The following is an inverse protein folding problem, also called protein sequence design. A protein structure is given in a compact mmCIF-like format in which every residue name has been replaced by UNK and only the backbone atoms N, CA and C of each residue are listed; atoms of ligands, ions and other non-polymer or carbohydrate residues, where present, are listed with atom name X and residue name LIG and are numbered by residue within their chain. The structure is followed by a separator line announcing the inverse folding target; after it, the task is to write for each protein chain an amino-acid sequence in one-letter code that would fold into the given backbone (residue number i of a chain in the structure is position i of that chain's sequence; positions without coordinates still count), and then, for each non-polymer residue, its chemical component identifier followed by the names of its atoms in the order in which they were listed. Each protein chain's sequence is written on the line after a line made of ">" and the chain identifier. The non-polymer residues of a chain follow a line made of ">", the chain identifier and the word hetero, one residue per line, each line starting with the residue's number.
data_IF_356806869706
#
_entry.id   IF_356806869706
#
_cell.length_a   1.000
_cell.length_b   1.000
_cell.length_c   1.000
_cell.angle_alpha   90.00
_cell.angle_beta   90.00
_cell.angle_gamma   90.00
#
_symmetry.space_group_name_H-M   'P 1'
#
loop_
_entity.id
_entity.type
_entity.pdbx_description
1 polymer ?
#
# COMPACT_ATOMS: atom_id res chain seq x y z
N UNK A 1 7.90 -0.73 9.22
CA UNK A 1 7.52 -2.21 8.21
C UNK A 1 7.43 -3.49 9.14
N UNK A 2 6.75 -3.80 9.20
CA UNK A 2 6.90 -5.70 9.89
C UNK A 2 7.06 -6.19 8.28
N UNK A 3 8.42 -6.24 8.46
CA UNK A 3 9.23 -7.08 6.83
C UNK A 3 8.84 -8.53 6.96
N UNK A 4 9.24 -9.62 7.77
CA UNK A 4 9.30 -10.36 7.37
C UNK A 4 7.33 -11.55 7.07
N UNK A 5 6.82 -10.55 8.67
CA UNK A 5 5.55 -10.95 8.19
C UNK A 5 4.75 -10.00 6.91
N UNK A 6 4.85 -9.25 5.99
CA UNK A 6 4.66 -9.37 5.46
C UNK A 6 4.98 -9.92 3.80
N UNK A 7 6.88 -10.05 3.86
CA UNK A 7 7.12 -11.33 3.23
C UNK A 7 6.22 -12.62 3.00
N UNK A 8 5.78 -13.10 4.31
CA UNK A 8 4.87 -14.17 4.17
C UNK A 8 4.04 -13.87 4.07
N UNK A 9 3.07 -12.94 4.16
CA UNK A 9 2.17 -12.18 3.30
C UNK A 9 1.80 -12.66 2.02
N UNK A 10 2.97 -12.26 1.41
CA UNK A 10 3.20 -12.41 -0.10
C UNK A 10 3.56 -13.52 -0.48
N UNK A 11 4.10 -14.32 0.07
CA UNK A 11 3.89 -15.76 -0.35
C UNK A 11 2.99 -16.45 -0.24
N UNK A 12 1.75 -16.40 0.53
CA UNK A 12 0.83 -16.88 0.66
C UNK A 12 -0.15 -16.38 -0.40
N UNK A 13 0.13 -15.29 -1.00
CA UNK A 13 -0.56 -14.75 -2.00
C UNK A 13 -0.97 -15.31 -3.22
N UNK A 14 -1.52 -16.56 -3.74
CA UNK A 14 -2.04 -17.43 -5.05
C UNK A 14 -1.75 -16.34 -6.13
N UNK A 15 -2.50 -14.88 -5.84
CA UNK A 15 -2.06 -14.49 -7.30
C UNK A 15 -0.37 -14.02 -7.32
N UNK A 16 0.28 -14.39 -6.40
CA UNK A 16 1.81 -13.92 -6.90
C UNK A 16 2.46 -15.05 -6.23
N UNK A 17 3.26 -15.61 -8.09
CA UNK A 17 3.40 -17.21 -8.85
C UNK A 17 4.75 -17.46 -8.50
N UNK A 18 5.85 -16.30 -7.75
CA UNK A 18 7.03 -16.07 -8.15
C UNK A 18 7.39 -15.93 -6.49
N UNK A 19 8.80 -16.36 -6.16
CA UNK A 19 10.12 -15.55 -5.40
C UNK A 19 9.98 -14.14 -5.76
N UNK A 20 10.61 -14.35 -6.87
CA UNK A 20 10.81 -12.97 -7.83
C UNK A 20 9.72 -11.83 -7.85
N UNK A 21 8.20 -12.30 -7.77
CA UNK A 21 7.14 -11.46 -7.62
C UNK A 21 7.44 -11.13 -6.10
N UNK A 22 7.23 -11.76 -5.09
CA UNK A 22 7.61 -10.98 -3.40
C UNK A 22 8.54 -10.19 -3.60
N UNK A 23 9.61 -10.59 -3.88
CA UNK A 23 11.27 -9.64 -3.73
C UNK A 23 11.32 -8.45 -3.97
N UNK A 24 10.66 -8.63 -5.42
CA UNK A 24 10.47 -7.45 -6.52
C UNK A 24 8.95 -6.13 -5.25
N UNK A 25 7.86 -6.87 -4.85
CA UNK A 25 7.26 -5.86 -3.74
C UNK A 25 7.65 -5.70 -2.52
N UNK A 26 8.68 -6.74 -2.10
CA UNK A 26 9.17 -6.26 -0.54
C UNK A 26 10.42 -5.05 -1.40
N UNK A 27 10.95 -5.17 -2.64
CA UNK A 27 11.52 -3.93 -2.88
C UNK A 27 11.30 -3.02 -2.92
N UNK A 28 10.35 -2.82 -3.45
CA UNK A 28 9.42 -1.74 -3.84
C UNK A 28 8.86 -1.03 -2.41
N UNK A 29 8.08 -2.02 -1.51
CA UNK A 29 8.00 -1.32 -0.34
C UNK A 29 9.15 -0.93 0.76
N UNK A 30 10.08 -1.33 0.30
CA UNK A 30 10.89 -0.37 0.75
C UNK A 30 11.78 1.02 0.40
N UNK A 31 11.69 0.71 -0.85
CA UNK A 31 11.66 2.48 -1.96
C UNK A 31 10.79 3.39 -1.37
N UNK A 32 9.43 2.90 -0.80
CA UNK A 32 8.03 4.10 -0.62
C UNK A 32 8.88 4.51 0.65
N UNK A 33 9.06 3.70 1.26
CA UNK A 33 9.02 4.32 3.11
C UNK A 33 10.59 5.45 2.64
N UNK A 34 11.70 4.91 1.81
CA UNK A 34 12.82 5.54 1.78
C UNK A 34 12.12 7.16 0.87
N UNK A 35 11.99 7.03 -0.17
CA UNK A 35 11.04 8.21 -1.34
C UNK A 35 10.46 8.92 -0.77
N UNK A 36 9.28 8.37 0.12
CA UNK A 36 8.54 9.41 0.28
C UNK A 36 8.47 9.59 1.77
N UNK A 37 9.49 9.29 2.43
CA UNK A 37 9.79 9.78 4.02
C UNK A 37 8.51 9.12 4.88
N UNK A 38 7.88 7.79 4.22
CA UNK A 38 6.73 7.40 5.43
C UNK A 38 7.31 6.14 5.80
N UNK A 39 6.41 5.93 7.03
CA UNK A 39 6.46 4.75 7.71
C UNK A 39 5.04 3.63 6.71
N UNK A 40 5.32 2.89 6.33
CA UNK A 40 4.31 2.19 5.87
C UNK A 40 3.21 1.51 6.73
N UNK A 41 3.71 0.99 8.39
CA UNK A 41 2.69 0.78 9.46
C UNK A 41 2.10 1.44 10.07
N UNK A 42 3.03 2.66 9.90
CA UNK A 42 1.71 3.76 10.87
C UNK A 42 0.80 4.49 9.61
N UNK A 43 1.30 4.64 8.45
CA UNK A 43 0.35 4.64 7.38
C UNK A 43 -0.84 4.36 7.23
N UNK A 44 -0.68 2.78 7.02
CA UNK A 44 -2.23 2.02 6.61
C UNK A 44 -2.74 1.79 7.93
N UNK A 45 -2.54 2.87 9.17
CA UNK A 45 -3.76 2.04 10.70
C UNK A 45 -4.66 3.42 10.52
N UNK A 46 -4.67 4.51 9.32
CA UNK A 46 -5.36 5.07 9.41
C UNK A 46 -5.64 5.87 8.06
N UNK A 47 -6.81 5.57 7.46
CA UNK A 47 -7.12 5.48 6.21
C UNK A 47 -7.29 6.82 5.36
N UNK A 48 -7.16 8.05 6.78
CA UNK A 48 -6.89 9.61 5.79
C UNK A 48 -5.30 9.32 5.41
N UNK A 49 -4.64 8.98 6.43
CA UNK A 49 -2.90 8.75 6.02
C UNK A 49 -2.85 7.76 5.08
N UNK A 50 -3.26 6.78 4.43
CA UNK A 50 -3.94 5.99 3.81
C UNK A 50 -4.08 6.72 2.58
N UNK A 51 -5.15 7.34 2.49
CA UNK A 51 -5.51 8.40 1.50
C UNK A 51 -4.53 9.09 0.98
N UNK A 52 -3.77 10.00 2.05
CA UNK A 52 -2.87 11.19 1.72
C UNK A 52 -1.81 10.26 1.14
N UNK A 53 -0.97 9.39 1.18
CA UNK A 53 0.22 8.48 1.21
C UNK A 53 -0.11 8.36 -0.40
N UNK A 54 -1.12 7.18 -0.28
CA UNK A 54 -1.88 6.91 -1.86
C UNK A 54 -1.96 8.33 -3.17
N UNK A 55 -2.13 9.21 -2.95
CA UNK A 55 -2.10 10.29 -3.62
C UNK A 55 -0.59 10.62 -3.89
N UNK A 56 0.32 11.41 -2.46
CA UNK A 56 1.68 11.55 -3.10
C UNK A 56 1.86 10.64 -3.55
N UNK A 57 1.93 9.26 -3.75
CA UNK A 57 2.32 8.12 -5.03
C UNK A 57 1.91 8.17 -5.70
N UNK A 58 0.83 8.45 -6.39
CA UNK A 58 0.17 8.72 -7.25
C UNK A 58 1.23 9.48 -8.25
N UNK A 59 1.43 10.82 -8.46
CA UNK A 59 2.12 11.81 -8.88
C UNK A 59 3.26 11.04 -8.99
N UNK A 60 4.23 10.27 -8.61
CA UNK A 60 5.40 9.52 -8.99
C UNK A 60 5.83 8.30 -9.71
N UNK A 61 4.24 7.61 -9.62
CA UNK A 61 3.90 6.57 -10.07
C UNK A 61 2.69 6.00 -10.72
N UNK A 62 3.65 6.20 -12.04
CA UNK A 62 2.48 6.81 -13.01
C UNK A 62 2.19 5.48 -13.62
N UNK A 63 3.16 3.93 -13.44
CA UNK A 63 2.65 2.87 -13.55
C UNK A 63 2.04 2.12 -12.90
N UNK A 64 1.30 2.77 -11.28
CA UNK A 64 0.57 2.19 -10.55
C UNK A 64 1.83 1.05 -9.82
N UNK A 65 2.87 1.00 -9.61
CA UNK A 65 3.26 -0.20 -9.01
C UNK A 65 3.62 0.48 -7.74
N UNK A 66 3.78 1.55 -7.16
CA UNK A 66 4.00 1.64 -5.61
C UNK A 66 2.32 2.00 -5.20
N UNK A 67 1.46 2.22 -5.75
CA UNK A 67 0.29 2.06 -5.20
C UNK A 67 -0.42 1.04 -4.83
N UNK A 68 -0.10 -0.09 -5.93
CA UNK A 68 -0.37 -1.79 -5.62
C UNK A 68 0.07 -2.23 -4.69
N UNK A 69 1.39 -1.41 -4.12
CA UNK A 69 2.13 -2.59 -2.82
C UNK A 69 1.63 -1.99 -1.72
N UNK A 70 1.40 -0.38 -1.62
CA UNK A 70 1.14 -0.20 -0.37
C UNK A 70 -0.75 -0.29 0.09
N UNK A 71 -1.43 -0.37 -0.90
CA UNK A 71 -2.77 -1.38 -0.97
C UNK A 71 -2.97 -2.66 -0.68
N UNK A 72 -1.83 -3.53 -1.27
CA UNK A 72 -1.62 -4.99 -0.34
C UNK A 72 -1.02 -4.21 0.66
N UNK A 73 -0.63 -3.61 1.73
CA UNK A 73 0.33 -3.67 2.42
C UNK A 73 -1.36 -3.44 3.51
N UNK A 74 -1.57 -2.44 2.78
CA UNK A 74 -2.92 -2.03 3.98
C UNK A 74 -4.09 -3.44 4.12
N UNK A 75 -4.15 -4.01 2.98
CA UNK A 75 -4.68 -5.28 3.16
C UNK A 75 -4.38 -6.29 4.31
N UNK A 76 -2.91 -6.33 4.34
CA UNK A 76 -1.71 -7.69 5.17
C UNK A 76 -2.46 -7.11 6.57
N UNK A 77 -2.43 -5.54 6.92
CA UNK A 77 -2.71 -4.95 8.31
C UNK A 77 -4.27 -4.73 9.24
N UNK A 78 -5.33 -4.91 7.59
CA UNK A 78 -6.22 -4.48 8.57
C UNK A 78 -7.34 -5.41 7.90
N UNK A 79 -7.09 -6.41 7.09
CA UNK A 79 -7.59 -7.30 6.32
C UNK A 79 -8.73 -7.25 5.49
N UNK A 80 -9.07 -5.62 5.02
CA UNK A 80 -9.73 -5.29 3.99
C UNK A 80 -9.09 -4.46 2.55
N UNK A 81 -9.61 -4.06 2.54
CA UNK A 81 -9.18 -3.72 0.66
C UNK A 81 -9.40 -2.19 0.65
N UNK A 82 -8.68 -1.04 0.89
CA UNK A 82 -8.96 0.02 0.84
C UNK A 82 -9.96 0.75 -0.32
N UNK A 83 -10.66 1.29 -0.41
CA UNK A 83 -11.86 2.18 -1.36
C UNK A 83 -10.46 2.41 -2.24
N UNK A 84 -11.89 2.65 -3.94
CA UNK A 84 -11.19 3.67 -4.72
C UNK A 84 -10.59 4.96 -4.47
N UNK A 85 -9.34 5.76 -5.04
CA UNK A 85 -9.23 7.34 -4.45
C UNK A 85 -10.24 8.35 -4.48
N UNK A 86 -11.51 7.77 -5.70
CA UNK A 86 -12.70 8.36 -6.39
C UNK A 86 -13.50 8.18 -4.87
N UNK A 87 -14.09 7.20 -4.51
CA UNK A 87 -14.51 6.51 -3.62
C UNK A 87 -14.66 7.06 -2.01
N UNK A 88 -13.33 7.28 -1.97
CA UNK A 88 -12.75 7.64 -0.39
C UNK A 88 -12.85 9.24 -0.47
N UNK A 89 -13.14 9.99 -1.75
CA UNK A 89 -12.89 11.31 -1.35
C UNK A 89 -14.26 11.70 -1.76
N UNK A 90 -15.17 11.07 -2.33
CA UNK A 90 -16.41 11.21 -2.45
C UNK A 90 -17.23 10.91 -0.99
N UNK A 91 -16.51 9.63 0.14
CA UNK A 91 -17.24 9.54 1.24
C UNK A 91 -16.76 11.11 1.87
N UNK A 92 -15.30 11.30 2.09
CA UNK A 92 -15.14 12.85 2.77
C UNK A 92 -16.02 14.33 2.34
N UNK A 93 -16.60 14.26 1.37
CA UNK A 93 -17.40 14.75 0.87
C UNK A 93 -18.27 15.42 1.48
N UNK A 94 -19.21 13.99 1.66
CA UNK A 94 -20.53 13.63 2.37
C UNK A 94 -20.69 14.34 4.00
N UNK A 95 -19.58 13.77 4.48
CA UNK A 95 -19.07 13.89 5.92
C UNK A 95 -18.89 15.78 6.70
N UNK A 96 -18.33 16.40 5.04
CA UNK A 96 -18.16 17.60 5.28
C UNK A 96 -19.79 18.52 5.10
#
# INVERSE_FOLDING_TARGET
>A
MQEEEFRRFLENDPSITSEKAVNSRMSRARRIEQEFKINIDYTVRDDDRMYAALLNVKDKDSAGNFQNVIRKYYIFINSKKFPTLSTYSNKLKKVR
#
